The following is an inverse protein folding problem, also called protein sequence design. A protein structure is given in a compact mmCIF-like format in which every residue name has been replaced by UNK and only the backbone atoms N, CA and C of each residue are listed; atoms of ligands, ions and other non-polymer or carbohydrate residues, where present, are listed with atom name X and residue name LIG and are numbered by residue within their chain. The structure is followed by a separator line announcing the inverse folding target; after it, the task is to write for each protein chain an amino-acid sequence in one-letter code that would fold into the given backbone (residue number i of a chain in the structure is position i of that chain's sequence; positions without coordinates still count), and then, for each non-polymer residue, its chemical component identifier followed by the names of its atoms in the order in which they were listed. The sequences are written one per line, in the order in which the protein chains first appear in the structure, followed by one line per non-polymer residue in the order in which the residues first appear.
data_IF_171715069368
#
_entry.id   IF_171715069368
#
_cell.length_a   1.000
_cell.length_b   1.000
_cell.length_c   1.000
_cell.angle_alpha   90.00
_cell.angle_beta   90.00
_cell.angle_gamma   90.00
#
_symmetry.space_group_name_H-M   'P 1'
#
loop_
_entity.id
_entity.type
_entity.pdbx_description
1 polymer ?
#
# COMPACT_ATOMS: atom_id res chain seq x y z
N UNK A 1 -42.26 -62.42 -52.10
CA UNK A 1 -40.69 -61.93 -52.54
C UNK A 1 -39.87 -61.63 -51.56
N UNK A 2 -38.31 -62.00 -51.95
CA UNK A 2 -37.82 -62.12 -50.70
C UNK A 2 -37.17 -60.55 -50.02
N UNK A 3 -36.97 -61.12 -48.67
CA UNK A 3 -35.55 -60.73 -48.25
C UNK A 3 -35.67 -60.70 -47.04
N UNK A 4 -35.18 -61.81 -46.11
CA UNK A 4 -34.67 -61.82 -45.08
C UNK A 4 -33.74 -60.68 -44.55
N UNK A 5 -33.46 -59.93 -44.54
CA UNK A 5 -31.39 -59.16 -43.82
C UNK A 5 -31.04 -60.10 -42.79
N UNK A 6 -30.41 -61.04 -43.26
CA UNK A 6 -29.54 -61.58 -41.95
C UNK A 6 -28.59 -60.47 -41.33
N UNK A 7 -28.76 -60.39 -40.49
CA UNK A 7 -28.33 -59.32 -39.20
C UNK A 7 -26.76 -60.03 -39.06
N UNK A 8 -25.98 -59.91 -39.81
CA UNK A 8 -24.31 -59.94 -39.75
C UNK A 8 -23.56 -59.19 -38.73
N UNK A 9 -23.77 -59.06 -37.59
CA UNK A 9 -23.46 -58.10 -37.06
C UNK A 9 -21.83 -58.62 -36.27
N UNK A 10 -20.46 -58.40 -37.19
CA UNK A 10 -19.40 -58.84 -37.05
C UNK A 10 -18.76 -58.00 -35.41
N UNK A 11 -18.61 -58.57 -34.49
CA UNK A 11 -18.44 -57.66 -33.32
C UNK A 11 -17.29 -56.52 -33.66
N UNK A 12 -16.47 -56.64 -34.23
CA UNK A 12 -15.67 -55.86 -35.25
C UNK A 12 -16.15 -54.93 -35.46
N UNK A 13 -17.21 -55.11 -36.05
CA UNK A 13 -18.11 -53.56 -36.80
C UNK A 13 -18.94 -52.83 -35.66
N UNK A 14 -19.37 -53.82 -35.00
CA UNK A 14 -20.27 -53.02 -33.28
C UNK A 14 -19.22 -52.36 -32.69
N UNK A 15 -18.17 -52.88 -32.38
CA UNK A 15 -16.97 -52.32 -31.78
C UNK A 15 -16.71 -51.01 -32.42
N UNK A 16 -16.50 -50.67 -34.00
CA UNK A 16 -16.09 -49.86 -34.32
C UNK A 16 -17.03 -48.54 -34.18
N UNK A 17 -18.05 -48.81 -34.39
CA UNK A 17 -19.82 -47.96 -34.46
C UNK A 17 -19.46 -47.84 -33.16
N UNK A 18 -19.18 -48.41 -32.41
CA UNK A 18 -19.45 -47.85 -30.46
C UNK A 18 -18.27 -47.01 -30.38
N UNK A 19 -17.02 -46.96 -30.77
CA UNK A 19 -15.67 -46.11 -30.62
C UNK A 19 -16.08 -44.80 -31.65
N UNK A 20 -16.72 -44.97 -32.69
CA UNK A 20 -16.69 -43.57 -33.35
C UNK A 20 -17.89 -42.85 -32.43
N UNK A 21 -18.67 -43.18 -32.44
CA UNK A 21 -19.81 -42.61 -31.13
C UNK A 21 -19.15 -42.07 -30.17
N UNK A 22 -18.41 -42.32 -29.53
CA UNK A 22 -17.54 -42.14 -28.18
C UNK A 22 -16.39 -40.86 -28.79
N UNK A 23 -16.00 -41.28 -30.05
CA UNK A 23 -15.02 -39.88 -30.44
C UNK A 23 -15.66 -38.61 -30.70
N UNK A 24 -17.15 -38.75 -31.05
CA UNK A 24 -18.09 -37.92 -31.07
C UNK A 24 -18.27 -36.98 -30.11
N UNK A 25 -18.90 -38.45 -28.90
CA UNK A 25 -19.15 -37.15 -27.89
C UNK A 25 -17.93 -36.33 -27.30
N UNK A 26 -16.46 -37.39 -27.38
CA UNK A 26 -15.12 -36.95 -26.89
C UNK A 26 -14.88 -35.51 -27.23
N UNK A 27 -15.44 -35.48 -28.91
CA UNK A 27 -15.21 -33.76 -29.47
C UNK A 27 -16.39 -32.88 -29.55
N UNK A 28 -17.41 -32.81 -29.48
CA UNK A 28 -18.77 -32.54 -28.75
C UNK A 28 -17.89 -32.09 -27.58
N UNK A 29 -17.88 -32.76 -26.12
CA UNK A 29 -17.34 -32.17 -25.09
C UNK A 29 -15.95 -31.38 -25.01
N UNK A 30 -15.43 -31.83 -25.81
CA UNK A 30 -14.08 -30.63 -25.79
C UNK A 30 -14.43 -29.42 -26.51
N UNK A 31 -15.49 -29.45 -27.58
CA UNK A 31 -15.71 -27.97 -28.22
C UNK A 31 -16.80 -27.38 -27.54
N UNK A 32 -17.47 -28.14 -26.54
CA UNK A 32 -18.73 -27.46 -25.48
C UNK A 32 -17.28 -26.73 -24.21
N UNK A 33 -16.06 -27.35 -23.75
CA UNK A 33 -15.26 -26.89 -22.90
C UNK A 33 -14.06 -25.89 -23.63
N UNK A 34 -14.22 -26.03 -24.65
CA UNK A 34 -13.05 -24.90 -25.36
C UNK A 34 -14.39 -23.55 -26.42
N UNK A 35 -15.38 -24.10 -26.57
CA UNK A 35 -16.83 -22.57 -26.48
C UNK A 35 -16.76 -21.85 -25.24
N UNK A 36 -16.72 -22.68 -24.01
CA UNK A 36 -16.81 -22.33 -22.70
C UNK A 36 -15.80 -21.30 -22.51
N UNK A 37 -14.31 -22.07 -22.82
CA UNK A 37 -13.61 -21.05 -22.48
C UNK A 37 -13.07 -19.74 -23.37
N UNK A 38 -13.64 -19.78 -24.78
CA UNK A 38 -13.65 -18.64 -26.04
C UNK A 38 -14.74 -17.58 -25.61
N UNK A 39 -16.15 -18.24 -24.93
CA UNK A 39 -17.43 -16.77 -24.88
C UNK A 39 -16.76 -16.82 -23.48
N UNK A 40 -15.55 -17.23 -22.42
CA UNK A 40 -15.47 -16.66 -21.24
C UNK A 40 -14.33 -15.54 -21.38
N UNK A 41 -13.67 -15.84 -22.71
CA UNK A 41 -12.29 -14.97 -22.59
C UNK A 41 -12.67 -13.67 -23.73
N UNK A 42 -14.19 -13.80 -24.18
CA UNK A 42 -14.93 -12.86 -25.06
C UNK A 42 -15.59 -11.53 -24.26
N UNK A 43 -16.63 -11.92 -23.15
CA UNK A 43 -16.78 -11.09 -22.45
C UNK A 43 -16.29 -10.04 -21.54
N UNK A 44 -15.08 -10.73 -21.00
CA UNK A 44 -13.72 -9.99 -20.51
C UNK A 44 -13.38 -8.69 -21.18
N UNK A 45 -13.51 -9.27 -22.68
CA UNK A 45 -12.43 -7.99 -23.77
C UNK A 45 -13.84 -6.91 -24.04
N UNK A 46 -15.27 -7.49 -24.51
CA UNK A 46 -16.65 -6.62 -24.56
C UNK A 46 -16.72 -5.26 -23.43
N UNK A 47 -16.03 -5.97 -21.94
CA UNK A 47 -16.01 -4.85 -20.92
C UNK A 47 -14.86 -3.94 -21.25
N UNK A 48 -14.71 -3.72 -22.63
CA UNK A 48 -13.92 -2.43 -22.70
C UNK A 48 -14.68 -1.03 -22.03
N UNK A 49 -13.98 -1.21 -21.42
CA UNK A 49 -14.01 0.41 -20.18
C UNK A 49 -13.68 1.79 -21.17
N UNK A 50 -15.34 1.93 -21.28
CA UNK A 50 -15.38 3.26 -22.64
C UNK A 50 -15.01 4.16 -21.60
N UNK A 51 -13.78 4.67 -21.86
CA UNK A 51 -13.25 6.19 -21.45
C UNK A 51 -13.82 7.03 -22.20
N UNK A 52 -14.01 7.77 -21.42
CA UNK A 52 -14.09 9.10 -22.17
C UNK A 52 -13.42 10.21 -23.07
N UNK A 53 -13.48 10.64 -23.75
CA UNK A 53 -12.43 11.03 -24.91
C UNK A 53 -11.66 12.09 -24.27
N UNK A 54 -11.86 13.04 -22.98
CA UNK A 54 -11.19 13.21 -21.91
C UNK A 54 -10.41 12.88 -21.09
N UNK A 55 -10.54 11.23 -20.62
CA UNK A 55 -9.95 10.25 -19.85
C UNK A 55 -9.11 9.74 -21.41
N UNK A 56 -9.02 9.50 -22.28
CA UNK A 56 -8.15 9.02 -23.35
C UNK A 56 -6.83 10.06 -23.46
N UNK A 57 -7.48 11.56 -23.29
CA UNK A 57 -6.44 12.23 -23.73
C UNK A 57 -5.39 12.78 -22.57
N UNK A 58 -5.96 12.70 -20.92
CA UNK A 58 -5.05 12.55 -20.10
C UNK A 58 -4.37 11.10 -20.08
N UNK A 59 -4.81 10.12 -20.67
CA UNK A 59 -3.52 8.84 -20.78
C UNK A 59 -2.52 9.20 -21.45
N UNK A 60 -3.00 9.86 -22.53
CA UNK A 60 -2.08 10.37 -23.61
C UNK A 60 -0.81 10.83 -23.49
N UNK A 61 -1.40 11.95 -22.50
CA UNK A 61 -0.65 12.80 -22.15
C UNK A 61 -0.06 12.73 -21.19
N UNK A 62 -0.16 11.77 -19.74
CA UNK A 62 1.06 11.01 -18.78
C UNK A 62 1.55 10.27 -19.65
N UNK A 63 1.38 9.62 -20.57
CA UNK A 63 2.39 8.54 -21.68
C UNK A 63 3.53 9.41 -22.32
N UNK A 64 3.20 10.79 -22.58
CA UNK A 64 3.87 11.51 -23.06
C UNK A 64 5.13 12.04 -22.25
N UNK A 65 4.42 12.20 -21.15
CA UNK A 65 5.47 12.93 -19.50
C UNK A 65 5.95 11.52 -19.70
N UNK A 66 5.54 10.47 -18.93
CA UNK A 66 6.80 9.49 -18.99
C UNK A 66 7.96 8.92 -19.52
N UNK A 67 7.72 9.18 -21.01
CA UNK A 67 8.43 8.91 -22.43
C UNK A 67 9.62 10.22 -22.18
N UNK A 68 9.18 11.69 -21.74
CA UNK A 68 9.88 12.53 -21.73
C UNK A 68 10.75 12.44 -20.94
N UNK A 69 10.15 12.19 -19.39
CA UNK A 69 10.81 11.88 -18.24
C UNK A 69 12.20 10.68 -17.89
N UNK A 70 12.01 9.73 -19.57
CA UNK A 70 12.98 8.38 -19.16
C UNK A 70 13.98 9.05 -18.86
N UNK A 71 14.90 8.27 -18.47
CA UNK A 71 16.27 9.10 -18.21
C UNK A 71 16.99 8.12 -19.41
N UNK A 72 17.21 7.99 -20.56
CA UNK A 72 17.74 7.63 -21.75
C UNK A 72 19.23 7.56 -21.66
N UNK A 73 19.44 8.83 -21.64
CA UNK A 73 21.30 9.39 -21.09
C UNK A 73 21.64 8.09 -20.03
N UNK A 74 21.40 8.06 -18.84
CA UNK A 74 21.57 7.23 -17.75
C UNK A 74 20.98 5.57 -18.12
N UNK A 75 20.36 4.95 -18.78
CA UNK A 75 19.89 3.76 -19.45
C UNK A 75 20.76 3.53 -20.42
N UNK A 76 21.44 4.28 -20.83
CA UNK A 76 22.82 4.39 -21.79
C UNK A 76 24.13 3.88 -21.26
N UNK A 77 24.45 4.83 -20.15
CA UNK A 77 25.82 4.81 -19.54
C UNK A 77 25.08 3.28 -18.87
N UNK A 78 24.32 2.70 -17.74
CA UNK A 78 24.33 1.16 -17.72
C UNK A 78 24.51 0.60 -18.10
N UNK A 79 23.94 0.76 -19.57
CA UNK A 79 23.97 -0.41 -20.37
C UNK A 79 25.86 -0.24 -21.18
N UNK A 80 26.53 0.50 -21.24
CA UNK A 80 27.49 0.84 -21.27
C UNK A 80 28.65 0.02 -20.36
N UNK A 81 28.42 0.44 -19.02
CA UNK A 81 28.86 -0.17 -17.65
C UNK A 81 28.53 -1.66 -17.76
N UNK A 82 27.31 -1.87 -17.60
CA UNK A 82 27.14 -3.54 -17.87
C UNK A 82 28.13 -4.35 -18.95
N UNK A 83 27.85 -3.78 -19.94
CA UNK A 83 29.08 -4.31 -20.89
C UNK A 83 30.85 -4.45 -20.53
N UNK A 84 30.98 -3.22 -20.18
CA UNK A 84 32.38 -3.01 -19.66
C UNK A 84 32.98 -3.89 -18.31
N UNK A 85 31.77 -4.25 -17.31
CA UNK A 85 31.67 -5.27 -16.16
C UNK A 85 31.39 -6.51 -16.32
N UNK A 86 31.08 -7.15 -17.63
CA UNK A 86 30.64 -8.18 -17.62
C UNK A 86 31.38 -9.21 -17.38
N UNK A 87 32.64 -8.90 -17.29
CA UNK A 87 33.23 -10.22 -17.21
C UNK A 87 33.98 -10.65 -15.53
N UNK A 88 33.11 -10.05 -14.84
CA UNK A 88 34.15 -10.09 -13.34
C UNK A 88 32.35 -10.47 -13.19
N UNK A 89 31.94 -11.57 -12.92
CA UNK A 89 30.48 -11.68 -11.98
C UNK A 89 30.89 -13.40 -11.20
N UNK A 90 32.18 -13.85 -11.32
CA UNK A 90 32.82 -14.30 -10.03
C UNK A 90 32.78 -14.12 -8.73
N UNK A 91 31.40 -13.76 -7.83
CA UNK A 91 31.52 -13.85 -6.87
C UNK A 91 32.51 -14.40 -5.86
N UNK A 92 32.88 -14.21 -5.36
CA UNK A 92 34.11 -15.10 -4.57
C UNK A 92 33.09 -14.82 -2.83
N UNK A 93 32.69 -16.18 -2.54
CA UNK A 93 31.93 -16.25 -1.51
C UNK A 93 33.31 -16.06 0.02
N UNK A 94 33.42 -15.20 0.99
CA UNK A 94 34.38 -15.33 2.34
C UNK A 94 34.15 -16.43 2.93
N UNK A 95 34.81 -17.29 3.74
CA UNK A 95 34.58 -17.80 5.26
C UNK A 95 34.07 -17.07 5.94
N UNK A 96 32.81 -17.76 6.49
CA UNK A 96 31.85 -17.47 7.37
C UNK A 96 32.69 -16.57 8.64
N UNK A 97 34.03 -17.17 9.18
CA UNK A 97 34.66 -16.52 10.38
C UNK A 97 35.62 -15.25 10.41
N UNK A 98 35.46 -14.98 8.82
CA UNK A 98 36.42 -13.73 8.63
C UNK A 98 34.85 -12.84 8.27
N UNK A 99 34.00 -13.16 7.77
CA UNK A 99 33.01 -12.35 7.65
C UNK A 99 32.31 -11.68 9.26
N UNK A 100 32.24 -12.75 10.19
CA UNK A 100 31.80 -12.25 11.46
C UNK A 100 32.91 -11.30 11.76
N UNK A 101 34.53 -11.39 11.91
CA UNK A 101 35.40 -10.93 12.17
C UNK A 101 35.05 -9.22 12.09
N UNK A 102 34.96 -8.92 10.53
CA UNK A 102 34.59 -7.76 9.76
C UNK A 102 33.35 -6.86 10.06
N UNK A 103 32.20 -7.67 10.43
CA UNK A 103 31.41 -7.01 11.57
C UNK A 103 31.36 -7.15 12.66
N UNK A 104 32.17 -7.71 13.59
CA UNK A 104 32.24 -6.76 14.84
C UNK A 104 33.55 -6.00 14.77
N UNK A 105 34.33 -5.58 13.81
CA UNK A 105 35.27 -4.64 14.07
C UNK A 105 34.33 -3.48 13.28
N UNK A 106 33.46 -3.84 12.49
CA UNK A 106 32.42 -2.53 12.18
C UNK A 106 32.06 -1.72 13.06
N UNK A 107 30.82 -3.03 14.02
CA UNK A 107 30.24 -2.95 14.72
C UNK A 107 31.05 -1.50 16.11
N UNK A 108 32.08 -2.39 16.40
CA UNK A 108 33.06 -1.34 16.90
C UNK A 108 33.37 0.22 16.75
N UNK A 109 33.43 -0.01 15.64
CA UNK A 109 34.09 1.32 15.19
C UNK A 109 32.56 2.27 14.89
N UNK A 110 31.05 2.08 14.82
CA UNK A 110 30.30 2.64 14.40
C UNK A 110 29.57 3.07 16.03
N UNK A 111 30.24 1.96 17.37
CA UNK A 111 28.97 2.18 18.55
C UNK A 111 30.93 3.62 19.05
N UNK A 112 32.23 3.83 18.79
CA UNK A 112 33.03 4.68 19.31
C UNK A 112 31.90 6.00 18.67
N UNK A 113 30.95 6.03 17.56
CA UNK A 113 30.55 7.20 17.19
C UNK A 113 29.75 7.76 18.65
N UNK A 114 29.20 8.86 18.54
CA UNK A 114 28.26 9.33 19.54
C UNK A 114 26.78 9.57 19.07
N UNK A 115 26.29 9.09 20.13
CA UNK A 115 24.80 8.30 20.07
C UNK A 115 23.63 9.08 19.50
N UNK A 116 24.20 10.24 18.82
CA UNK A 116 23.39 11.11 17.86
C UNK A 116 24.37 11.14 16.61
N UNK A 117 24.96 10.46 16.09
CA UNK A 117 26.06 10.54 14.93
C UNK A 117 24.73 10.53 14.13
N UNK A 118 25.05 11.44 12.98
CA UNK A 118 24.17 11.45 11.56
C UNK A 118 24.27 10.11 10.51
N UNK A 119 23.47 9.57 9.69
CA UNK A 119 23.65 8.61 8.79
C UNK A 119 24.58 9.27 7.96
N UNK A 120 25.25 10.16 7.22
CA UNK A 120 26.15 10.64 7.05
C UNK A 120 27.91 10.30 7.73
N UNK A 121 27.69 10.33 8.91
CA UNK A 121 29.06 10.35 9.86
C UNK A 121 28.56 8.96 9.95
N UNK A 122 28.12 8.00 10.34
CA UNK A 122 28.38 6.44 9.85
C UNK A 122 28.79 6.07 8.68
N UNK A 123 28.08 6.73 7.61
CA UNK A 123 28.83 6.16 6.30
C UNK A 123 30.17 6.48 6.45
N UNK A 124 30.61 7.25 6.46
CA UNK A 124 32.07 7.90 6.50
C UNK A 124 33.05 7.19 7.28
N UNK A 125 32.61 6.61 8.63
CA UNK A 125 33.34 5.94 9.71
C UNK A 125 33.32 4.78 8.89
N UNK A 126 32.76 4.27 7.90
CA UNK A 126 32.97 3.03 7.67
C UNK A 126 33.27 2.67 6.22
N UNK A 127 33.20 3.95 5.75
CA UNK A 127 34.15 4.18 4.55
C UNK A 127 35.72 4.45 4.78
N UNK A 128 35.91 4.98 6.14
CA UNK A 128 37.22 5.20 6.77
C UNK A 128 37.74 3.75 6.91
N UNK A 129 37.05 2.80 8.00
CA UNK A 129 37.58 1.88 8.20
C UNK A 129 38.06 0.90 7.35
N UNK A 130 36.58 0.72 5.88
CA UNK A 130 37.12 0.30 4.73
C UNK A 130 38.74 0.12 3.99
N UNK A 131 38.52 1.77 4.12
CA UNK A 131 39.98 2.07 3.32
C UNK A 131 41.39 1.48 4.18
N UNK A 132 41.22 1.55 5.53
CA UNK A 132 42.48 1.41 6.53
C UNK A 132 42.49 -0.11 6.71
N UNK A 133 41.19 -0.89 6.55
CA UNK A 133 41.66 -2.67 6.74
C UNK A 133 42.30 -3.01 5.11
N UNK A 134 41.81 -2.32 3.72
CA UNK A 134 42.37 -2.78 2.48
C UNK A 134 43.47 -2.49 2.37
N UNK A 135 44.07 -1.15 3.05
CA UNK A 135 45.42 -0.95 3.24
C UNK A 135 46.40 -2.38 4.10
N UNK A 136 46.01 -2.16 5.33
CA UNK A 136 45.86 -3.19 6.35
C UNK A 136 46.69 -4.60 5.49
N UNK A 137 45.55 -5.18 4.80
CA UNK A 137 45.57 -6.52 3.58
C UNK A 137 46.42 -6.14 2.63
N UNK A 138 46.64 -5.26 1.95
CA UNK A 138 47.50 -4.51 1.02
C UNK A 138 48.95 -4.94 1.67
N UNK A 139 49.10 -4.44 2.88
CA UNK A 139 51.06 -4.45 3.61
C UNK A 139 50.98 -5.76 3.73
N UNK A 140 50.11 -6.59 4.24
CA UNK A 140 50.26 -7.72 4.84
C UNK A 140 50.31 -9.23 3.50
N UNK A 141 50.13 -8.61 2.30
CA UNK A 141 49.87 -9.10 1.32
C UNK A 141 51.93 -9.26 0.40
N UNK A 142 52.61 -7.89 0.71
CA UNK A 142 53.71 -7.09 0.23
C UNK A 142 54.45 -7.96 1.31
N UNK A 143 54.50 -8.42 2.54
CA UNK A 143 55.38 -8.26 2.94
C UNK A 143 55.40 -9.85 3.56
N UNK A 144 54.30 -11.07 2.91
CA UNK A 144 54.09 -12.35 2.73
C UNK A 144 54.58 -12.98 1.52
N UNK A 145 55.62 -11.99 0.17
CA UNK A 145 56.21 -12.78 -0.77
C UNK A 145 57.16 -13.47 -0.41
N UNK A 146 57.38 -13.82 1.05
CA UNK A 146 58.48 -14.92 0.91
C UNK A 146 58.17 -16.19 1.83
N UNK A 147 57.43 -16.42 2.03
CA UNK A 147 56.59 -17.39 2.93
C UNK A 147 55.60 -18.58 2.13
N UNK A 148 55.98 -19.88 2.42
CA UNK A 148 55.22 -20.92 1.73
C UNK A 148 54.13 -21.51 2.64
N UNK A 149 52.86 -20.32 2.38
CA UNK A 149 51.22 -20.53 2.30
C UNK A 149 50.65 -20.02 1.31
N UNK A 150 50.34 -21.08 0.46
CA UNK A 150 48.95 -20.63 -0.86
C UNK A 150 47.85 -19.99 -0.20
N UNK A 151 47.56 -20.93 1.17
CA UNK A 151 46.17 -20.75 1.07
C UNK A 151 45.92 -19.32 2.00
N UNK A 152 46.53 -19.16 2.78
CA UNK A 152 46.62 -17.80 3.53
C UNK A 152 46.83 -16.54 2.64
N UNK A 153 47.69 -16.53 1.66
CA UNK A 153 47.52 -15.73 0.24
C UNK A 153 46.46 -15.61 -0.32
N UNK A 154 45.85 -16.78 -0.72
CA UNK A 154 44.74 -16.86 -1.32
C UNK A 154 43.26 -16.03 -0.89
N UNK A 155 43.14 -16.67 0.50
CA UNK A 155 42.18 -16.23 1.66
C UNK A 155 42.79 -14.30 1.65
N UNK A 156 43.83 -13.80 1.38
CA UNK A 156 43.98 -12.29 1.40
C UNK A 156 44.07 -11.75 0.03
N UNK A 157 43.59 -12.54 -0.40
CA UNK A 157 43.61 -12.00 -2.05
C UNK A 157 41.94 -11.86 -2.10
N UNK A 158 41.52 -12.99 -1.59
CA UNK A 158 39.95 -12.79 -1.80
C UNK A 158 39.44 -11.78 -1.27
N UNK A 159 40.07 -11.41 0.39
CA UNK A 159 39.48 -10.65 1.18
C UNK A 159 39.41 -9.27 0.30
N UNK A 160 41.10 -9.31 -0.05
CA UNK A 160 41.26 -7.39 -0.86
C UNK A 160 40.01 -7.45 -2.32
N UNK A 161 40.04 -8.30 -2.80
CA UNK A 161 39.21 -8.45 -4.00
C UNK A 161 37.48 -7.71 -3.28
N UNK A 162 37.18 -8.16 -1.97
CA UNK A 162 36.04 -8.07 -1.58
C UNK A 162 36.00 -6.67 -0.83
N UNK A 163 37.25 -5.97 -0.40
CA UNK A 163 37.05 -4.96 -0.20
C UNK A 163 37.18 -3.85 -1.12
N UNK A 164 37.79 -4.22 -2.10
CA UNK A 164 37.91 -2.73 -3.31
C UNK A 164 37.21 -2.91 -4.32
N UNK A 165 36.66 -4.33 -4.97
CA UNK A 165 35.42 -4.34 -5.92
C UNK A 165 34.25 -5.01 -5.89
N UNK A 166 34.09 -5.85 -4.79
CA UNK A 166 33.07 -6.07 -4.42
C UNK A 166 32.21 -5.78 -3.12
N UNK A 167 32.51 -4.90 -2.56
CA UNK A 167 32.21 -4.25 -1.45
C UNK A 167 30.56 -3.75 -1.08
N UNK A 168 29.72 -3.88 -2.80
CA UNK A 168 28.54 -3.74 -2.49
C UNK A 168 27.82 -5.10 -2.10
N UNK A 169 28.44 -6.34 -2.69
CA UNK A 169 27.87 -7.54 -2.26
C UNK A 169 28.90 -8.18 -1.00
N UNK A 170 29.67 -7.92 -0.38
CA UNK A 170 29.92 -7.95 0.60
C UNK A 170 29.51 -7.21 2.18
N UNK A 171 29.07 -5.73 1.53
CA UNK A 171 28.30 -5.14 2.58
C UNK A 171 27.00 -6.20 2.87
N UNK A 172 25.99 -6.16 1.95
CA UNK A 172 24.93 -6.99 1.89
C UNK A 172 24.65 -8.34 2.59
N UNK A 173 26.19 -9.41 2.03
CA UNK A 173 26.55 -10.64 3.15
C UNK A 173 26.46 -10.47 4.29
N UNK A 174 26.73 -9.19 4.66
CA UNK A 174 27.82 -9.12 6.09
C UNK A 174 25.92 -8.34 7.03
N UNK A 175 25.27 -7.89 6.40
CA UNK A 175 24.10 -7.44 6.58
C UNK A 175 24.62 -5.44 7.09
N UNK A 176 25.29 -4.77 6.47
CA UNK A 176 25.49 -3.62 6.87
C UNK A 176 25.06 -2.90 5.98
N UNK A 177 23.90 -2.18 6.13
CA UNK A 177 22.57 -1.16 5.74
C UNK A 177 22.47 -0.03 6.10
N UNK A 178 22.99 0.87 5.64
CA UNK A 178 23.03 2.50 5.66
C UNK A 178 22.06 3.34 5.02
N UNK A 179 21.39 3.93 5.81
CA UNK A 179 20.41 4.53 4.75
C UNK A 179 20.74 6.20 4.28
N UNK A 180 20.82 6.19 2.99
CA UNK A 180 20.96 7.23 2.07
C UNK A 180 20.22 8.57 2.69
N UNK A 181 20.76 9.90 3.07
CA UNK A 181 20.30 10.79 3.26
C UNK A 181 19.63 11.67 1.93
N UNK A 182 18.68 10.46 1.41
CA UNK A 182 18.00 11.33 0.22
C UNK A 182 17.02 12.58 0.03
N UNK A 183 17.58 13.63 0.34
CA UNK A 183 16.66 14.98 0.57
C UNK A 183 15.56 14.50 -1.09
N UNK A 184 14.17 14.27 -0.13
CA UNK A 184 13.45 14.14 -1.82
C UNK A 184 12.96 15.66 -1.58
N UNK A 185 13.46 16.71 -2.94
CA UNK A 185 12.85 17.30 -2.71
C UNK A 185 11.49 17.09 -3.45
N UNK A 186 10.26 17.35 -2.55
CA UNK A 186 8.89 17.05 -2.90
C UNK A 186 8.37 17.66 -4.20
N UNK A 187 8.20 17.30 -5.36
CA UNK A 187 8.32 18.29 -6.64
C UNK A 187 6.77 18.47 -6.54
N UNK A 188 5.99 19.49 -5.94
CA UNK A 188 4.60 19.42 -6.04
C UNK A 188 4.08 19.65 -7.49
N UNK A 189 3.92 17.93 -7.49
CA UNK A 189 3.18 17.74 -9.10
C UNK A 189 1.65 17.72 -8.69
N UNK A 190 1.12 18.65 -8.15
CA UNK A 190 -0.11 19.33 -7.75
C UNK A 190 -0.75 19.80 -8.90
N UNK A 191 -1.72 19.60 -9.28
CA UNK A 191 -2.37 20.81 -10.24
C UNK A 191 -2.87 21.42 -9.28
N UNK A 192 -3.12 22.81 -10.18
CA UNK A 192 -3.53 24.30 -8.82
C UNK A 192 -4.71 24.05 -9.50
N UNK A 193 -5.82 23.74 -8.08
CA UNK A 193 -6.88 24.07 -8.19
C UNK A 193 -7.68 22.20 -7.43
N UNK A 194 -6.60 21.26 -6.78
CA UNK A 194 -7.24 20.53 -6.41
C UNK A 194 -7.24 20.11 -4.75
N UNK A 195 -7.50 20.84 -3.66
CA UNK A 195 -7.99 20.53 -2.59
C UNK A 195 -7.80 19.10 -2.14
N UNK A 196 -7.30 18.50 -1.42
CA UNK A 196 -6.62 17.34 -1.03
C UNK A 196 -8.02 16.93 -0.32
N UNK A 197 -8.80 15.65 -1.07
CA UNK A 197 -9.45 15.40 0.35
C UNK A 197 -8.38 14.01 0.88
N UNK A 198 -7.75 14.66 1.96
CA UNK A 198 -7.67 14.02 3.47
C UNK A 198 -8.88 13.11 3.52
N UNK A 199 -8.40 11.66 3.38
CA UNK A 199 -9.15 10.53 4.17
C UNK A 199 -8.85 10.78 5.28
N UNK A 200 -10.10 12.22 5.69
CA UNK A 200 -10.24 12.58 7.39
C UNK A 200 -10.81 11.59 8.53
N UNK A 201 -9.43 10.76 8.69
CA UNK A 201 -9.78 9.48 9.28
C UNK A 201 -10.31 10.29 10.95
N UNK A 202 -11.63 9.45 11.55
CA UNK A 202 -11.77 9.78 12.71
C UNK A 202 -10.78 9.31 13.83
N UNK A 203 -10.67 10.19 14.73
CA UNK A 203 -9.74 9.99 15.83
C UNK A 203 -10.47 8.70 16.35
N UNK A 204 -9.56 7.66 16.79
CA UNK A 204 -10.35 6.08 18.19
C UNK A 204 -10.44 5.29 17.09
N UNK A 205 -10.96 4.49 17.72
CA UNK A 205 -11.12 3.07 17.12
C UNK A 205 -12.20 3.32 15.87
N UNK A 206 -11.80 2.36 14.64
CA UNK A 206 -12.83 2.48 13.55
C UNK A 206 -14.35 2.38 14.03
N UNK A 207 -15.39 2.91 13.80
CA UNK A 207 -16.52 2.94 13.74
C UNK A 207 -17.23 2.02 13.25
N UNK A 208 -17.71 1.17 13.78
CA UNK A 208 -18.63 -0.18 13.45
C UNK A 208 -19.69 0.39 12.23
N UNK A 209 -19.73 -0.90 11.39
CA UNK A 209 -20.91 -0.76 10.15
C UNK A 209 -21.80 -0.31 10.34
N UNK A 210 -22.26 -1.02 11.14
CA UNK A 210 -24.18 -0.52 11.86
C UNK A 210 -24.24 1.24 12.42
N UNK A 211 -23.67 1.18 12.36
CA UNK A 211 -23.40 2.99 13.11
C UNK A 211 -23.47 3.86 11.92
N UNK A 212 -23.38 3.46 10.47
CA UNK A 212 -23.55 4.40 9.26
C UNK A 212 -23.21 5.62 9.17
N UNK A 213 -21.37 5.46 10.22
CA UNK A 213 -21.25 7.09 10.04
C UNK A 213 -20.64 7.45 8.93
N UNK A 214 -20.83 9.34 8.80
CA UNK A 214 -20.54 9.56 7.72
C UNK A 214 -19.52 10.98 8.71
N UNK A 215 -18.52 11.05 7.69
CA UNK A 215 -18.12 12.36 7.49
C UNK A 215 -18.92 14.31 7.25
N UNK A 216 -18.16 14.92 7.64
CA UNK A 216 -19.03 16.30 7.72
C UNK A 216 -20.50 16.18 7.20
N UNK A 217 -20.91 15.42 8.48
CA UNK A 217 -22.74 15.52 8.75
C UNK A 217 -23.39 15.64 9.81
N UNK A 218 -24.11 16.89 9.94
CA UNK A 218 -25.05 16.77 11.12
C UNK A 218 -26.61 15.88 10.52
N UNK A 219 -26.89 15.66 11.55
CA UNK A 219 -28.66 14.80 11.75
C UNK A 219 -29.37 15.76 12.33
N UNK A 220 -30.76 16.27 11.72
CA UNK A 220 -31.68 16.98 12.77
C UNK A 220 -32.51 15.81 13.47
N UNK A 221 -32.95 16.65 15.11
CA UNK A 221 -33.52 15.50 15.49
C UNK A 221 -33.93 16.00 17.37
N UNK A 222 -34.72 15.36 17.85
CA UNK A 222 -34.78 15.72 19.21
C UNK A 222 -33.72 14.94 19.77
N UNK A 223 -33.11 15.57 20.63
CA UNK A 223 -31.95 15.14 21.37
C UNK A 223 -32.65 14.71 22.61
N UNK A 224 -32.24 13.17 22.57
CA UNK A 224 -32.53 12.37 23.62
C UNK A 224 -31.66 12.04 24.59
N UNK A 225 -30.43 12.78 24.17
CA UNK A 225 -29.54 12.99 25.59
C UNK A 225 -28.34 13.76 24.47
N UNK A 226 -28.48 15.37 25.80
CA UNK A 226 -27.23 16.78 25.43
C UNK A 226 -26.05 16.11 24.79
N UNK A 227 -25.45 16.84 23.91
CA UNK A 227 -23.79 16.40 23.71
C UNK A 227 -23.43 17.48 24.66
N UNK A 228 -23.99 18.70 25.22
CA UNK A 228 -22.98 19.81 26.05
C UNK A 228 -22.66 19.36 27.29
N UNK A 229 -22.99 17.89 27.65
CA UNK A 229 -22.85 17.22 28.92
C UNK A 229 -22.57 15.60 29.00
N UNK A 230 -22.56 15.37 27.35
CA UNK A 230 -22.65 13.98 27.08
C UNK A 230 -20.88 14.12 25.55
N UNK A 231 -19.76 13.66 26.74
CA UNK A 231 -18.85 13.68 26.26
C UNK A 231 -18.56 12.11 25.77
N UNK A 232 -17.62 11.83 24.33
CA UNK A 232 -16.73 10.28 24.49
C UNK A 232 -15.98 10.73 23.87
N UNK A 233 -14.77 9.91 24.39
CA UNK A 233 -13.69 9.70 23.61
C UNK A 233 -13.60 9.71 21.93
N UNK A 234 -14.41 9.15 21.27
CA UNK A 234 -14.39 8.60 19.78
C UNK A 234 -15.56 8.78 19.57
N UNK A 235 -15.67 8.75 17.53
CA UNK A 235 -17.44 9.06 17.21
C UNK A 235 -17.85 7.05 17.38
N UNK A 236 -16.98 5.93 17.55
CA UNK A 236 -17.58 4.53 17.61
C UNK A 236 -18.11 4.23 18.81
N UNK A 237 -17.99 5.39 20.08
CA UNK A 237 -18.12 5.55 21.41
C UNK A 237 -19.47 5.67 21.59
N UNK A 238 -19.63 6.90 20.23
CA UNK A 238 -20.80 7.81 20.33
C UNK A 238 -21.83 7.14 19.82
N UNK A 239 -21.66 6.19 19.06
CA UNK A 239 -22.35 5.32 18.16
C UNK A 239 -23.20 4.07 19.53
N UNK A 240 -21.93 3.40 19.75
CA UNK A 240 -22.26 3.16 20.89
C UNK A 240 -22.91 2.93 21.87
N UNK A 241 -22.89 4.43 22.15
CA UNK A 241 -23.75 4.85 23.71
C UNK A 241 -25.09 5.44 22.95
N UNK A 242 -25.44 5.45 21.61
CA UNK A 242 -26.66 5.57 20.56
C UNK A 242 -27.67 4.10 21.27
N UNK A 243 -26.59 3.00 20.71
CA UNK A 243 -26.99 1.64 20.54
C UNK A 243 -28.07 1.29 21.95
N UNK A 244 -26.89 1.48 23.02
CA UNK A 244 -26.54 1.27 24.24
C UNK A 244 -28.13 2.31 24.66
N UNK A 245 -28.56 3.56 24.71
CA UNK A 245 -29.48 4.16 24.97
C UNK A 245 -30.81 3.58 24.42
N UNK A 246 -30.69 2.90 23.22
CA UNK A 246 -31.95 2.35 22.30
C UNK A 246 -32.20 1.08 22.96
N UNK A 247 -31.58 0.04 23.92
CA UNK A 247 -31.32 -1.27 24.05
C UNK A 247 -31.89 -0.91 25.83
N UNK A 248 -32.25 0.25 26.43
CA UNK A 248 -32.05 0.63 27.80
C UNK A 248 -33.55 0.89 27.80
N UNK A 249 -34.10 1.47 26.26
CA UNK A 249 -35.14 2.57 26.63
C UNK A 249 -36.82 1.79 27.41
N UNK A 250 -37.21 2.29 28.24
CA UNK A 250 -38.42 1.54 28.52
C UNK A 250 -39.57 1.71 27.23
N UNK A 251 -40.73 0.91 27.74
CA UNK A 251 -41.99 0.96 26.90
C UNK A 251 -42.71 2.49 26.51
N UNK A 252 -42.57 3.63 26.00
CA UNK A 252 -42.77 4.87 25.54
C UNK A 252 -41.90 5.75 26.02
N UNK A 253 -40.42 5.37 25.93
CA UNK A 253 -39.62 6.45 25.35
C UNK A 253 -38.93 6.30 24.46
N UNK A 254 -38.60 7.65 24.15
CA UNK A 254 -37.92 7.62 22.25
C UNK A 254 -36.29 7.20 22.64
N UNK A 255 -36.25 6.11 21.31
CA UNK A 255 -35.40 5.82 21.29
C UNK A 255 -34.16 6.39 20.63
N UNK A 256 -32.96 6.05 20.96
CA UNK A 256 -32.08 7.15 20.30
C UNK A 256 -31.75 6.01 18.68
N UNK A 257 -31.84 6.91 17.24
CA UNK A 257 -31.62 6.88 16.39
C UNK A 257 -30.54 7.17 16.05
N UNK A 258 -30.27 8.37 15.77
CA UNK A 258 -28.98 9.38 15.27
C UNK A 258 -27.90 9.75 16.38
N UNK A 259 -26.67 9.29 15.94
CA UNK A 259 -25.82 9.84 16.86
C UNK A 259 -24.82 11.54 16.24
N UNK A 260 -24.33 11.79 16.63
CA UNK A 260 -23.93 13.25 16.01
C UNK A 260 -22.55 13.28 16.83
N UNK A 261 -21.33 13.58 16.65
CA UNK A 261 -19.91 13.72 17.40
C UNK A 261 -19.37 14.82 17.24
N UNK A 262 -18.81 15.11 17.68
CA UNK A 262 -17.36 16.46 17.32
C UNK A 262 -16.41 15.74 17.32
N UNK A 263 -15.54 15.80 16.18
CA UNK A 263 -14.04 15.11 16.17
C UNK A 263 -13.03 16.17 16.15
N UNK A 264 -13.17 17.81 16.23
CA UNK A 264 -12.48 18.79 16.19
C UNK A 264 -11.67 19.39 17.28
N UNK A 265 -10.79 18.87 17.06
CA UNK A 265 -9.71 19.97 18.57
C UNK A 265 -10.40 21.27 19.41
N UNK A 266 -10.66 21.99 18.63
CA UNK A 266 -11.28 22.96 18.27
C UNK A 266 -12.93 23.61 18.79
N UNK A 267 -13.46 22.50 18.69
CA UNK A 267 -15.02 22.30 18.71
C UNK A 267 -15.44 22.48 17.54
N UNK A 268 -17.23 22.01 17.47
CA UNK A 268 -17.81 22.20 15.77
C UNK A 268 -18.75 23.11 16.16
N UNK A 269 -18.64 23.92 14.61
CA UNK A 269 -19.59 25.30 14.27
C UNK A 269 -21.10 24.44 14.58
N UNK A 270 -22.34 25.35 15.25
CA UNK A 270 -23.73 24.79 15.18
C UNK A 270 -24.11 26.15 14.87
N UNK A 271 -25.23 25.93 14.20
CA UNK A 271 -26.42 27.71 14.56
C UNK A 271 -27.09 27.83 15.65
N UNK A 272 -26.70 27.92 16.44
CA UNK A 272 -27.46 27.50 17.76
C UNK A 272 -26.97 28.98 18.71
N UNK A 273 -27.32 28.67 20.08
CA UNK A 273 -26.56 29.79 21.07
C UNK A 273 -25.44 28.98 21.37
N UNK A 274 -25.11 27.98 21.57
CA UNK A 274 -24.46 27.17 22.31
C UNK A 274 -22.69 27.10 21.53
N UNK A 275 -21.99 26.95 22.43
CA UNK A 275 -20.03 26.75 22.29
C UNK A 275 -20.32 25.44 22.07
N UNK A 276 -20.06 24.45 21.07
CA UNK A 276 -19.70 23.46 21.20
C UNK A 276 -18.38 22.62 21.06
N UNK A 277 -18.08 21.95 22.00
CA UNK A 277 -16.45 21.20 22.28
C UNK A 277 -16.04 19.99 21.54
N UNK A 278 -14.74 20.12 21.49
CA UNK A 278 -14.35 18.62 21.06
C UNK A 278 -15.29 17.37 22.18
N UNK A 279 -15.12 16.31 21.47
CA UNK A 279 -15.43 14.74 21.95
C UNK A 279 -17.23 15.35 22.50
N UNK A 280 -18.27 16.11 21.95
CA UNK A 280 -19.65 16.25 22.21
C UNK A 280 -20.28 15.43 21.88
N UNK A 281 -21.02 14.21 22.23
CA UNK A 281 -21.62 13.54 21.75
C UNK A 281 -23.42 13.46 21.91
N UNK A 282 -23.71 13.65 20.84
CA UNK A 282 -25.47 13.98 20.95
C UNK A 282 -26.06 12.82 20.14
N UNK A 283 -27.00 12.47 21.07
CA UNK A 283 -28.19 11.34 20.76
C UNK A 283 -29.30 12.16 20.42
N UNK A 284 -29.30 11.65 19.61
CA UNK A 284 -31.10 11.88 19.09
C UNK A 284 -32.09 10.81 18.78
N UNK A 285 -33.26 11.92 18.27
CA UNK A 285 -34.06 10.76 17.72
C UNK A 285 -35.16 11.35 16.70
N UNK A 286 -35.43 11.04 15.82
CA UNK A 286 -35.98 11.25 15.00
C UNK A 286 -37.04 9.90 14.08
N UNK A 287 -38.32 10.11 13.55
CA UNK A 287 -39.26 9.21 13.04
C UNK A 287 -38.44 8.66 11.87
N UNK A 288 -38.16 9.78 10.98
CA UNK A 288 -37.70 9.92 9.77
C UNK A 288 -36.17 10.99 10.12
N UNK A 289 -34.99 10.45 9.99
CA UNK A 289 -33.60 11.33 9.72
C UNK A 289 -33.47 12.21 8.64
N UNK A 290 -33.46 13.65 8.81
CA UNK A 290 -33.57 14.51 8.48
C UNK A 290 -31.77 15.51 8.22
N UNK A 291 -31.26 15.29 7.03
CA UNK A 291 -30.77 15.46 6.97
C UNK A 291 -29.95 17.29 7.38
N UNK A 292 -29.43 17.90 8.61
CA UNK A 292 -29.33 18.88 8.45
C UNK A 292 -27.78 19.78 7.27
N UNK A 293 -26.86 19.44 8.04
CA UNK A 293 -25.97 19.52 7.06
C UNK A 293 -24.84 18.49 6.46
N UNK A 294 -24.10 18.82 5.34
CA UNK A 294 -23.58 17.68 4.68
C UNK A 294 -22.28 18.54 4.20
N UNK A 295 -21.48 17.80 3.84
CA UNK A 295 -20.49 18.06 3.39
C UNK A 295 -19.70 19.64 3.40
N UNK A 296 -20.27 20.59 2.72
CA UNK A 296 -19.84 22.20 2.73
C UNK A 296 -20.52 22.75 3.03
N UNK A 297 -21.35 23.79 3.67
CA UNK A 297 -21.93 24.87 3.94
C UNK A 297 -21.74 25.73 2.70
N UNK A 298 -23.21 25.88 2.50
CA UNK A 298 -23.07 26.69 0.67
C UNK A 298 -22.35 28.20 1.33
N UNK A 299 -21.84 28.69 -0.31
CA UNK A 299 -21.58 30.19 0.18
C UNK A 299 -22.53 31.58 0.75
N UNK A 300 -24.05 31.28 0.52
CA UNK A 300 -24.95 31.90 0.94
C UNK A 300 -25.32 31.83 2.32
N UNK A 301 -25.24 30.13 2.69
CA UNK A 301 -25.59 29.71 4.42
C UNK A 301 -23.84 30.58 5.12
N UNK A 302 -23.23 31.13 4.44
CA UNK A 302 -21.93 31.76 4.93
C UNK A 302 -21.83 32.89 5.17
N UNK A 303 -22.56 33.50 3.80
CA UNK A 303 -22.79 34.91 3.93
C UNK A 303 -23.36 35.36 4.85
N UNK A 304 -24.62 34.59 5.59
CA UNK A 304 -25.00 34.84 6.49
C UNK A 304 -25.18 34.56 7.96
N UNK A 305 -23.84 33.43 7.86
CA UNK A 305 -23.48 32.89 9.13
C UNK A 305 -21.93 32.95 9.06
N UNK A 306 -21.04 33.79 9.03
CA UNK A 306 -19.84 34.44 9.31
C UNK A 306 -19.14 33.63 9.70
N UNK A 307 -19.43 32.85 10.64
CA UNK A 307 -18.68 31.82 12.06
C UNK A 307 -18.70 30.58 11.04
N UNK A 308 -19.19 30.65 10.47
CA UNK A 308 -19.38 28.44 9.76
C UNK A 308 -18.36 28.51 8.46
N UNK A 309 -17.76 27.58 9.39
CA UNK A 309 -16.81 27.08 8.60
C UNK A 309 -17.07 26.87 7.48
N UNK A 310 -16.26 26.27 6.33
CA UNK A 310 -16.29 26.00 4.83
C UNK A 310 -17.30 24.60 5.13
N UNK A 311 -16.29 23.56 6.31
CA UNK A 311 -16.58 21.97 5.65
C UNK A 311 -17.43 21.90 6.85
N UNK A 312 -18.17 20.79 7.19
CA UNK A 312 -19.06 20.44 8.22
C UNK A 312 -18.66 19.91 9.19
N UNK A 313 -18.21 20.23 10.43
CA UNK A 313 -17.33 20.16 11.36
C UNK A 313 -17.80 18.10 12.42
N UNK A 314 -18.40 18.12 11.86
CA UNK A 314 -19.35 16.90 13.10
C UNK A 314 -19.03 15.69 11.98
N UNK A 315 -18.98 14.77 12.94
CA UNK A 315 -19.55 13.04 12.29
C UNK A 315 -20.76 12.73 12.77
N UNK A 316 -21.80 11.96 11.72
CA UNK A 316 -22.96 11.52 12.44
C UNK A 316 -22.88 10.25 11.67
N UNK A 317 -24.24 9.35 12.34
CA UNK A 317 -24.68 8.10 11.79
C UNK A 317 -26.01 7.84 12.17
N UNK A 318 -26.76 7.49 10.96
CA UNK A 318 -28.07 7.20 11.86
C UNK A 318 -27.70 4.98 12.03
N UNK A 319 -28.64 4.65 12.91
CA UNK A 319 -28.71 3.39 13.58
C UNK A 319 -29.78 2.99 13.95
N UNK A 320 -30.53 2.20 13.23
CA UNK A 320 -31.62 1.25 13.35
C UNK A 320 -31.65 0.28 14.16
#
# INVERSE_FOLDING_TARGET
MARGVKWGCSYKKTTLIVCSVNIVIALYVLRSIYGSLYLYSNDDLVNAVKYTPDEISKMEEAIRIRRASEPTKLKKLVKQLKVEFGERDAVVELPAGVKHNLTNEIIQRLRSLSGNASTSEQREAVEKWRNEKLQEVKQSTNLKKGGNSTFLQEQAGTLLRALESDWAVLSENIGLWIPAEVTNPEHDDRPEGQEEQEEENLPGPPVPQECHAELHTDYDGVAVRWGLTHHKESAAECCQACLDHAKRAKPGEVQCNIWVYCPAENGCYSPDIYEHKNMECWLKYAEKPKLNFKDRYSEAYRNSHPNAPVVVPWAAGVVR
#
